data_IF_076904331256
#
_entry.id   IF_076904331256
#
_cell.length_a   1.000
_cell.length_b   1.000
_cell.length_c   1.000
_cell.angle_alpha   90.00
_cell.angle_beta   90.00
_cell.angle_gamma   90.00
#
_symmetry.space_group_name_H-M   'P 1'
#
loop_
_entity.id
_entity.type
_entity.pdbx_description
1 polymer ?
#
# COMPACT_ATOMS: atom_id res chain seq x y z
N UNK A 1 -8.94 24.28 3.55
CA UNK A 1 -10.01 23.22 2.25
C UNK A 1 -10.57 21.75 3.67
N UNK A 2 -12.09 21.53 3.98
CA UNK A 2 -12.35 20.24 4.72
C UNK A 2 -13.04 19.69 2.69
N UNK A 3 -11.75 18.54 2.47
CA UNK A 3 -12.01 17.83 1.28
C UNK A 3 -13.06 17.22 1.18
N UNK A 4 -13.93 16.98 2.75
CA UNK A 4 -15.01 15.84 2.78
C UNK A 4 -16.17 16.50 1.97
N UNK A 5 -16.25 18.34 1.87
CA UNK A 5 -17.59 18.91 1.47
C UNK A 5 -17.24 19.36 -0.18
N UNK A 6 -16.05 18.71 -0.28
CA UNK A 6 -16.25 18.97 -2.01
C UNK A 6 -16.68 17.67 -2.93
N UNK A 7 -17.27 18.14 -3.72
CA UNK A 7 -18.37 17.32 -4.90
C UNK A 7 -18.26 18.54 -6.29
N UNK A 8 -17.40 17.35 -7.19
CA UNK A 8 -17.36 15.89 -7.60
C UNK A 8 -16.03 15.47 -6.56
N UNK A 9 -15.60 14.52 -5.99
CA UNK A 9 -14.55 13.67 -5.64
C UNK A 9 -13.67 13.17 -6.66
N UNK A 10 -13.43 13.69 -7.63
CA UNK A 10 -12.01 13.76 -8.59
C UNK A 10 -11.52 14.85 -8.80
N UNK A 11 -10.25 14.96 -9.62
CA UNK A 11 -9.52 16.13 -9.90
C UNK A 11 -10.29 16.75 -10.77
N UNK A 12 -10.50 18.50 -10.70
CA UNK A 12 -11.23 18.82 -11.57
C UNK A 12 -10.28 19.61 -12.37
N UNK A 13 -10.60 20.98 -12.82
CA UNK A 13 -9.75 22.04 -13.39
C UNK A 13 -8.93 23.24 -12.67
N UNK A 14 -10.01 23.09 -11.45
CA UNK A 14 -9.87 24.12 -10.79
C UNK A 14 -8.67 23.80 -9.52
N UNK A 15 -8.77 22.35 -9.35
CA UNK A 15 -7.42 21.75 -8.96
C UNK A 15 -6.18 22.09 -9.00
N UNK A 16 -5.97 22.24 -10.71
CA UNK A 16 -5.18 22.04 -11.38
C UNK A 16 -4.63 23.67 -11.06
N UNK A 17 -5.64 24.48 -11.10
CA UNK A 17 -5.01 26.00 -11.23
C UNK A 17 -4.90 26.24 -9.36
N UNK A 18 -5.55 25.87 -8.44
CA UNK A 18 -5.11 25.95 -7.31
C UNK A 18 -3.84 25.48 -6.70
N UNK A 19 -3.16 24.13 -7.36
CA UNK A 19 -2.22 23.59 -6.94
C UNK A 19 -0.66 24.17 -7.94
N UNK A 20 -1.27 24.80 -9.15
CA UNK A 20 0.13 25.69 -9.84
C UNK A 20 -0.04 27.14 -8.93
N UNK A 21 -1.04 27.70 -8.47
CA UNK A 21 -1.17 29.06 -7.80
C UNK A 21 -0.37 29.16 -5.90
N UNK A 22 -0.64 27.27 -5.76
CA UNK A 22 -0.09 27.08 -5.06
C UNK A 22 1.65 27.05 -4.60
N UNK A 23 1.96 26.36 -5.84
CA UNK A 23 3.53 26.10 -5.88
C UNK A 23 4.03 27.44 -6.22
N UNK A 24 3.29 28.35 -6.90
CA UNK A 24 4.22 29.84 -6.84
C UNK A 24 4.05 30.86 -5.96
N UNK A 25 3.04 30.37 -5.01
CA UNK A 25 3.39 30.66 -3.40
C UNK A 25 4.48 30.06 -2.86
N UNK A 26 4.77 28.73 -2.85
CA UNK A 26 5.69 28.57 -2.47
C UNK A 26 7.32 28.77 -2.84
N UNK A 27 7.37 29.10 -4.15
CA UNK A 27 8.46 30.04 -4.85
C UNK A 27 8.50 31.71 -4.45
N UNK A 28 7.89 31.98 -3.98
CA UNK A 28 7.71 33.24 -3.24
C UNK A 28 7.68 33.46 -1.68
N UNK A 29 8.15 31.87 -1.42
CA UNK A 29 8.25 31.78 0.63
C UNK A 29 6.87 32.26 1.11
N UNK A 30 5.97 32.19 0.33
CA UNK A 30 4.21 32.13 0.95
C UNK A 30 3.76 30.98 1.30
N UNK A 31 3.90 30.28 2.27
CA UNK A 31 3.19 28.73 2.73
C UNK A 31 4.78 28.05 3.58
N UNK A 32 4.55 26.67 3.88
CA UNK A 32 5.54 26.17 3.66
C UNK A 32 5.37 24.71 3.05
N UNK A 33 6.34 23.75 2.49
CA UNK A 33 6.46 22.81 2.09
C UNK A 33 6.01 21.89 3.32
N UNK A 34 5.34 20.50 3.33
CA UNK A 34 5.02 19.48 3.75
C UNK A 34 6.25 18.74 4.22
N UNK A 35 6.39 18.61 4.84
CA UNK A 35 7.53 17.54 5.74
C UNK A 35 7.17 15.94 5.57
N UNK A 36 7.70 15.44 4.78
CA UNK A 36 7.33 14.17 3.78
C UNK A 36 7.65 12.99 4.89
N UNK A 37 8.59 13.18 5.67
CA UNK A 37 9.34 12.26 7.34
C UNK A 37 8.13 12.25 8.39
N UNK A 38 6.97 13.36 8.28
CA UNK A 38 6.03 13.50 9.24
C UNK A 38 5.05 12.61 9.67
N UNK A 39 5.11 11.98 10.57
CA UNK A 39 4.04 10.40 10.49
C UNK A 39 2.39 11.26 10.31
N UNK A 40 2.06 11.85 10.05
CA UNK A 40 0.99 12.37 9.72
C UNK A 40 1.16 12.23 8.27
N UNK A 41 1.98 12.11 7.29
CA UNK A 41 1.97 12.12 6.02
C UNK A 41 2.85 10.78 5.49
N UNK A 42 3.17 9.70 6.59
CA UNK A 42 3.34 8.49 6.38
C UNK A 42 2.32 7.93 7.53
N UNK A 43 1.61 6.81 6.35
CA UNK A 43 0.74 6.30 7.22
C UNK A 43 0.93 4.74 7.13
N UNK A 44 0.60 3.93 7.92
CA UNK A 44 0.80 2.30 7.94
C UNK A 44 -0.44 2.25 6.99
N UNK A 45 -0.51 0.89 6.25
CA UNK A 45 -0.85 0.07 5.38
C UNK A 45 -0.95 -1.40 6.55
N UNK A 46 -2.37 -1.22 6.88
CA UNK A 46 -2.73 -2.65 7.30
C UNK A 46 -2.65 -4.21 6.61
N UNK A 47 -2.75 -5.66 7.15
CA UNK A 47 -3.18 -6.83 6.34
C UNK A 47 -4.67 -6.30 5.62
N UNK A 48 -5.41 -6.06 6.07
CA UNK A 48 -6.97 -6.04 5.35
C UNK A 48 -6.41 -5.23 4.57
N UNK A 49 -6.07 -4.07 4.01
CA UNK A 49 -5.74 -3.22 3.04
C UNK A 49 -5.01 -3.60 1.90
N UNK A 50 -3.80 -4.53 2.18
CA UNK A 50 -2.84 -5.33 1.46
C UNK A 50 -3.31 -6.64 1.03
N UNK A 51 -4.78 -6.82 1.47
CA UNK A 51 -5.28 -8.16 0.85
C UNK A 51 -6.66 -7.66 0.15
N UNK A 52 -6.89 -6.59 0.66
CA UNK A 52 -8.11 -5.81 -0.68
C UNK A 52 -7.36 -6.02 -1.71
N UNK A 53 -5.81 -5.40 -1.90
CA UNK A 53 -5.08 -5.29 -3.29
C UNK A 53 -4.90 -6.27 -4.15
N UNK A 54 -5.12 -7.27 -3.28
CA UNK A 54 -4.67 -8.33 -3.65
C UNK A 54 -5.63 -9.08 -4.04
N UNK A 55 -7.07 -8.94 -3.46
CA UNK A 55 -8.38 -9.69 -3.99
C UNK A 55 -8.64 -8.67 -5.40
N UNK A 56 -8.57 -7.11 -5.27
CA UNK A 56 -8.96 -6.31 -6.27
C UNK A 56 -7.88 -6.95 -7.89
N UNK A 57 -6.67 -6.95 -7.82
CA UNK A 57 -5.90 -8.10 -8.85
C UNK A 57 -6.62 -9.24 -9.33
N UNK A 58 -6.99 -9.83 -8.42
CA UNK A 58 -7.51 -11.12 -8.32
C UNK A 58 -8.81 -11.09 -9.63
N UNK A 59 -9.64 -10.38 -8.99
CA UNK A 59 -11.12 -9.70 -9.58
C UNK A 59 -10.37 -9.30 -11.38
N UNK A 60 -9.71 -8.50 -11.56
CA UNK A 60 -9.35 -8.06 -12.57
C UNK A 60 -8.87 -9.23 -13.65
N UNK A 61 -8.46 -9.71 -13.08
CA UNK A 61 -7.82 -10.68 -13.66
C UNK A 61 -8.83 -11.97 -14.50
N UNK A 62 -9.95 -12.02 -13.14
CA UNK A 62 -11.41 -12.84 -13.40
C UNK A 62 -11.72 -12.28 -14.11
N UNK A 63 -12.09 -10.60 -14.10
CA UNK A 63 -12.80 -9.84 -14.84
C UNK A 63 -12.70 -10.48 -16.51
N UNK A 64 -11.55 -10.18 -16.86
CA UNK A 64 -10.80 -10.08 -17.80
C UNK A 64 -10.96 -11.86 -18.83
N UNK A 65 -10.78 -12.91 -18.14
CA UNK A 65 -11.15 -14.21 -18.60
C UNK A 65 -12.32 -14.27 -18.79
N UNK A 66 -13.26 -14.03 -18.07
CA UNK A 66 -15.25 -13.44 -17.94
C UNK A 66 -14.79 -13.53 -18.78
N UNK A 67 -14.71 -11.70 -19.49
CA UNK A 67 -15.15 -11.46 -20.80
C UNK A 67 -14.95 -12.26 -22.02
N UNK A 68 -13.27 -12.58 -21.94
CA UNK A 68 -12.99 -13.85 -23.19
C UNK A 68 -13.77 -14.82 -23.15
N UNK A 69 -14.06 -15.69 -22.07
CA UNK A 69 -15.35 -16.81 -22.28
C UNK A 69 -16.51 -16.47 -23.05
N UNK A 70 -16.86 -15.11 -22.87
CA UNK A 70 -17.76 -14.43 -23.38
C UNK A 70 -18.28 -14.45 -24.45
N UNK A 71 -17.05 -14.28 -24.91
CA UNK A 71 -16.60 -13.28 -26.37
C UNK A 71 -16.95 -15.01 -27.24
N UNK A 72 -16.39 -15.77 -27.25
CA UNK A 72 -15.90 -17.08 -27.35
C UNK A 72 -17.03 -18.18 -27.43
N UNK A 73 -17.89 -18.02 -26.28
CA UNK A 73 -19.19 -18.92 -26.03
C UNK A 73 -20.67 -18.32 -26.67
N UNK A 74 -20.28 -16.39 -27.14
CA UNK A 74 -21.51 -16.07 -27.48
C UNK A 74 -22.16 -16.89 -28.83
N UNK A 75 -21.28 -17.78 -29.81
CA UNK A 75 -21.92 -18.03 -30.71
C UNK A 75 -23.29 -19.67 -30.20
N UNK A 76 -23.27 -20.10 -29.18
CA UNK A 76 -23.90 -20.84 -28.33
C UNK A 76 -24.92 -20.45 -27.26
N UNK A 77 -25.47 -19.23 -26.97
CA UNK A 77 -26.28 -18.38 -25.97
C UNK A 77 -26.98 -19.47 -24.87
N UNK A 78 -27.36 -20.21 -26.04
CA UNK A 78 -28.69 -21.35 -24.71
C UNK A 78 -28.08 -22.52 -23.72
N UNK A 79 -26.34 -22.32 -24.34
CA UNK A 79 -25.58 -22.92 -23.44
C UNK A 79 -24.64 -22.56 -22.20
N UNK A 80 -24.76 -21.06 -22.25
CA UNK A 80 -23.83 -20.35 -21.34
C UNK A 80 -24.33 -19.93 -19.65
N UNK A 81 -24.08 -20.49 -19.06
CA UNK A 81 -24.14 -20.35 -17.40
C UNK A 81 -23.54 -19.29 -17.17
N UNK A 82 -23.71 -18.89 -15.93
CA UNK A 82 -22.82 -18.01 -14.97
C UNK A 82 -21.69 -18.90 -14.28
N UNK A 83 -21.87 -19.95 -13.81
CA UNK A 83 -21.27 -20.98 -13.50
C UNK A 83 -19.87 -21.47 -14.02
N UNK A 84 -20.10 -21.59 -15.32
CA UNK A 84 -19.68 -21.97 -16.42
C UNK A 84 -18.38 -20.64 -16.88
N UNK A 85 -18.95 -19.51 -17.03
CA UNK A 85 -18.05 -18.40 -17.08
C UNK A 85 -16.91 -18.23 -16.17
N UNK A 86 -17.47 -18.31 -14.75
CA UNK A 86 -16.57 -17.95 -13.45
C UNK A 86 -15.51 -18.84 -13.33
N UNK A 87 -14.04 -17.94 -13.11
CA UNK A 87 -13.36 -18.95 -12.80
C UNK A 87 -12.31 -18.36 -11.20
N UNK A 88 -12.44 -19.12 -10.50
CA UNK A 88 -11.86 -19.03 -9.21
C UNK A 88 -10.73 -18.77 -9.55
N UNK A 89 -9.35 -19.36 -10.04
CA UNK A 89 -8.14 -19.47 -9.83
C UNK A 89 -7.45 -18.18 -10.54
N UNK A 90 -7.45 -17.70 -10.91
CA UNK A 90 -7.05 -16.03 -10.57
C UNK A 90 -7.16 -15.37 -9.27
N UNK A 91 -8.24 -15.59 -8.80
CA UNK A 91 -8.16 -15.13 -7.37
C UNK A 91 -7.20 -15.78 -6.31
N UNK A 92 -7.61 -16.97 -6.27
CA UNK A 92 -6.67 -17.71 -5.65
C UNK A 92 -5.03 -17.89 -6.01
N UNK A 93 -4.78 -18.09 -7.13
CA UNK A 93 -3.55 -17.26 -7.31
C UNK A 93 -2.71 -16.38 -6.96
N UNK A 94 -3.70 -14.72 -7.13
CA UNK A 94 -3.28 -13.66 -6.69
C UNK A 94 -2.97 -13.85 -4.43
N UNK A 95 -4.14 -14.33 -4.27
CA UNK A 95 -3.77 -14.54 -2.77
C UNK A 95 -2.46 -15.43 -2.24
N UNK A 96 -2.29 -16.32 -3.13
CA UNK A 96 -0.98 -17.05 -3.03
C UNK A 96 0.21 -16.80 -3.13
N UNK A 97 -0.27 -15.92 -4.13
CA UNK A 97 1.22 -15.07 -4.57
C UNK A 97 1.68 -14.35 -3.35
N UNK A 98 0.91 -13.28 -2.98
CA UNK A 98 0.86 -12.78 -1.77
C UNK A 98 1.47 -13.15 -0.60
N UNK A 99 0.67 -14.39 0.28
CA UNK A 99 1.46 -15.09 1.48
C UNK A 99 2.83 -16.14 0.48
N UNK A 100 3.27 -15.85 -0.70
CA UNK A 100 3.99 -17.07 -0.94
C UNK A 100 5.51 -15.83 -1.05
N UNK A 101 4.74 -14.93 -1.62
CA UNK A 101 6.55 -13.86 -2.42
C UNK A 101 6.88 -12.97 -1.77
N UNK A 102 5.31 -12.40 -1.30
CA UNK A 102 5.31 -10.93 0.10
C UNK A 102 6.84 -10.77 1.14
N UNK A 103 7.63 -9.96 0.87
CA UNK A 103 8.36 -9.31 2.19
C UNK A 103 7.88 -9.17 2.97
N UNK A 104 6.09 -9.07 3.02
CA UNK A 104 5.78 -8.79 4.26
C UNK A 104 5.29 -9.92 5.22
N UNK A 105 4.51 -10.65 4.11
CA UNK A 105 4.86 -11.99 4.68
C UNK A 105 5.86 -12.72 5.01
N UNK A 106 5.65 -13.26 6.54
CA UNK A 106 6.72 -14.42 7.25
C UNK A 106 6.33 -15.12 7.94
N UNK A 107 7.13 -15.69 8.09
CA UNK A 107 6.57 -16.97 9.14
C UNK A 107 7.27 -16.15 10.51
N UNK A 108 5.91 -16.38 11.22
CA UNK A 108 6.05 -15.80 12.34
C UNK A 108 7.25 -16.06 13.55
N UNK A 109 7.96 -15.48 14.47
CA UNK A 109 8.81 -15.96 15.48
C UNK A 109 7.94 -16.19 16.61
N UNK A 110 7.94 -17.31 17.03
CA UNK A 110 7.81 -18.31 18.15
C UNK A 110 8.29 -18.60 19.26
N UNK A 111 9.53 -18.43 19.14
CA UNK A 111 10.71 -18.85 20.17
C UNK A 111 10.07 -18.40 21.85
N UNK A 112 9.20 -17.18 21.70
CA UNK A 112 8.61 -17.00 23.30
C UNK A 112 7.71 -16.26 22.85
N UNK A 113 6.62 -15.98 23.98
CA UNK A 113 5.45 -15.70 23.65
C UNK A 113 5.94 -13.66 23.33
N UNK A 114 7.08 -13.01 24.02
CA UNK A 114 7.45 -11.73 24.15
C UNK A 114 7.89 -12.04 22.26
N UNK A 115 8.79 -13.11 22.03
CA UNK A 115 9.18 -12.74 20.33
C UNK A 115 8.23 -12.68 19.60
N UNK A 116 6.74 -13.26 19.60
CA UNK A 116 5.63 -13.36 19.08
C UNK A 116 5.06 -11.85 19.02
N UNK A 117 4.78 -11.29 20.28
CA UNK A 117 4.44 -9.63 20.48
C UNK A 117 5.25 -8.87 19.71
N UNK A 118 6.66 -8.82 20.01
CA UNK A 118 7.57 -7.53 19.06
C UNK A 118 7.33 -8.38 17.43
N UNK A 119 7.14 -9.88 17.01
CA UNK A 119 6.82 -9.59 15.85
C UNK A 119 5.31 -9.30 15.19
N UNK A 120 4.84 -9.32 15.95
CA UNK A 120 3.07 -8.57 15.48
C UNK A 120 3.06 -7.06 15.56
N UNK A 121 4.33 -6.22 16.38
CA UNK A 121 4.54 -4.72 16.53
C UNK A 121 5.43 -4.05 15.90
N UNK A 122 6.55 -4.87 14.49
CA UNK A 122 6.54 -4.65 13.87
C UNK A 122 6.49 -3.81 12.56
N UNK A 123 6.66 -2.93 12.13
CA UNK A 123 6.58 -1.97 11.09
C UNK A 123 7.92 -2.01 10.28
N UNK A 124 6.98 -2.15 8.81
CA UNK A 124 8.43 -2.35 7.10
C UNK A 124 8.07 -1.03 6.63
N UNK A 125 8.34 -0.71 6.41
CA UNK A 125 9.17 0.86 4.99
C UNK A 125 9.48 -0.71 3.70
N UNK A 126 9.52 -1.86 3.67
CA UNK A 126 9.45 -2.05 2.69
C UNK A 126 8.60 -2.82 1.67
N UNK A 127 8.44 -3.02 0.49
CA UNK A 127 7.00 -4.31 -0.10
C UNK A 127 6.51 -3.38 -1.06
N UNK A 128 5.60 -4.00 -1.58
CA UNK A 128 4.62 -3.49 -2.94
C UNK A 128 4.22 -1.95 -2.53
N UNK A 129 4.20 -0.78 -2.91
CA UNK A 129 4.16 0.23 -2.91
C UNK A 129 5.00 1.48 -1.71
N UNK A 130 6.07 0.21 -1.22
CA UNK A 130 7.13 0.92 -0.49
C UNK A 130 8.30 1.71 -0.61
N UNK A 131 9.30 1.50 0.18
CA UNK A 131 10.62 1.51 -0.39
C UNK A 131 11.26 0.20 -0.58
N UNK A 132 12.46 0.66 -1.48
CA UNK A 132 13.57 -0.20 -2.15
C UNK A 132 14.63 -0.26 -0.73
N UNK A 133 15.30 -1.09 -0.62
CA UNK A 133 16.16 -0.74 0.42
C UNK A 133 17.39 -0.33 0.06
N UNK A 134 18.07 -0.63 -1.02
CA UNK A 134 19.30 0.10 -2.37
C UNK A 134 18.74 1.54 -2.49
N UNK A 135 17.38 1.90 -2.89
CA UNK A 135 17.29 3.28 -3.01
C UNK A 135 16.51 4.15 -1.83
N UNK A 136 16.82 3.60 -0.70
CA UNK A 136 15.81 4.36 0.41
C UNK A 136 17.44 5.17 0.95
N UNK A 137 17.45 6.56 1.16
CA UNK A 137 18.38 7.68 1.33
C UNK A 137 18.34 7.65 3.12
N UNK A 138 19.05 7.80 3.16
CA UNK A 138 19.67 8.39 4.61
C UNK A 138 18.45 9.39 5.35
N UNK A 139 17.59 10.23 4.85
CA UNK A 139 16.65 10.97 4.80
C UNK A 139 15.56 10.01 5.83
N UNK A 140 15.27 9.41 4.80
CA UNK A 140 13.54 8.72 5.52
C UNK A 140 14.46 6.92 6.83
N UNK A 141 15.47 7.19 6.69
CA UNK A 141 16.17 5.92 7.42
C UNK A 141 16.37 6.90 8.96
N UNK A 142 16.25 8.15 9.58
CA UNK A 142 15.81 8.79 10.79
C UNK A 142 15.55 8.98 11.30
N UNK A 143 15.57 9.52 12.48
CA UNK A 143 13.95 9.12 13.44
C UNK A 143 13.90 10.89 13.46
N UNK A 144 12.53 10.84 13.21
CA UNK A 144 11.54 12.01 13.02
C UNK A 144 11.05 12.85 14.37
N UNK A 145 11.26 13.83 14.63
CA UNK A 145 10.76 13.95 16.18
C UNK A 145 8.68 13.39 16.12
N UNK A 146 8.11 13.45 15.20
CA UNK A 146 6.99 12.76 15.18
C UNK A 146 7.18 11.43 15.75
N UNK A 147 8.11 10.96 15.79
CA UNK A 147 8.42 9.27 15.94
C UNK A 147 7.91 9.15 17.64
N UNK A 148 8.19 10.37 18.17
CA UNK A 148 8.15 10.49 20.29
C UNK A 148 6.68 9.93 20.38
N UNK A 149 6.86 8.90 21.14
CA UNK A 149 5.28 8.04 21.83
C UNK A 149 4.75 7.09 20.59
N UNK A 150 5.02 6.82 19.78
CA UNK A 150 5.06 6.23 18.43
C UNK A 150 5.47 5.22 17.97
N UNK A 151 6.94 5.50 17.55
CA UNK A 151 7.83 4.51 17.14
C UNK A 151 9.61 4.33 18.08
N UNK A 152 9.81 3.38 17.83
CA UNK A 152 10.83 3.22 18.74
C UNK A 152 12.12 3.59 18.33
N UNK A 153 12.84 5.23 18.32
CA UNK A 153 14.00 5.34 17.52
C UNK A 153 15.33 4.51 18.07
N UNK A 154 15.61 3.60 18.74
CA UNK A 154 16.59 2.50 18.53
C UNK A 154 16.66 1.31 18.69
N UNK A 155 14.93 0.67 18.29
CA UNK A 155 14.88 -0.63 18.01
C UNK A 155 14.60 -1.07 16.53
N UNK A 156 15.87 -0.62 16.11
CA UNK A 156 16.02 -1.17 14.54
C UNK A 156 16.87 -2.01 13.82
N UNK A 157 16.82 -2.99 13.03
CA UNK A 157 17.93 -3.80 12.52
C UNK A 157 19.53 -3.09 12.01
N UNK A 158 20.41 -3.94 12.75
CA UNK A 158 21.96 -3.31 11.84
C UNK A 158 21.80 -3.46 10.00
N UNK A 159 22.30 -2.75 9.54
CA UNK A 159 22.82 -3.25 8.29
C UNK A 159 21.70 -2.54 7.31
N UNK A 160 21.68 -2.92 6.27
CA UNK A 160 20.97 -2.48 5.23
C UNK A 160 19.38 -1.93 5.33
N UNK A 161 18.98 -2.52 6.02
CA UNK A 161 17.48 -2.48 6.80
C UNK A 161 17.30 -1.24 7.62
N UNK A 162 18.67 -0.81 8.19
CA UNK A 162 18.76 0.86 9.34
C UNK A 162 17.15 1.19 8.97
N UNK A 163 16.81 1.85 9.74
CA UNK A 163 15.66 2.92 10.35
C UNK A 163 14.38 2.33 8.67
N UNK A 164 14.55 1.28 8.02
CA UNK A 164 13.25 1.00 7.37
C UNK A 164 12.85 -0.32 8.17
N UNK A 165 13.00 -1.07 8.74
CA UNK A 165 12.48 -1.79 9.53
C UNK A 165 12.34 -0.95 10.98
N UNK A 166 11.33 -1.11 11.92
CA UNK A 166 11.15 -0.36 12.86
C UNK A 166 9.75 -1.19 14.04
N UNK A 167 9.87 -0.78 15.02
CA UNK A 167 8.64 -1.29 16.36
C UNK A 167 7.84 -0.30 16.71
N UNK A 168 6.48 -0.59 16.64
CA UNK A 168 5.71 0.44 18.01
C UNK A 168 6.11 0.73 19.50
#
# INVERSE_FOLDING_TARGET
>A
LRCDDLIPKHIIIDDIFASINYLNCLGNELGNVDDIDHLGNRRIRSVGELLQNQFRIGFARMERVVKERMTLQGQEPDKVTPVALINIRPVMAAIKEFFGSSPLSQFMDQTNPLAELTHKRRLSALGPGGLSRDRAGFEVRDVHYSHYGRMCPIETPEGPHIGLISYL
#
